data_IF_469413357902
#
_entry.id   IF_469413357902
#
_cell.length_a   1.000
_cell.length_b   1.000
_cell.length_c   1.000
_cell.angle_alpha   90.00
_cell.angle_beta   90.00
_cell.angle_gamma   90.00
#
_symmetry.space_group_name_H-M   'P 1'
#
loop_
_entity.id
_entity.type
_entity.pdbx_description
1 polymer ?
#
# COMPACT_ATOMS: atom_id res chain seq x y z
N UNK A 1 -5.76 18.24 -16.08
CA UNK A 1 -7.00 17.99 -15.20
C UNK A 1 -8.09 19.08 -15.04
N UNK A 2 -8.35 19.92 -15.32
CA UNK A 2 -9.53 21.36 -15.61
C UNK A 2 -10.11 20.64 -17.14
N UNK A 3 -9.29 20.59 -17.92
CA UNK A 3 -10.32 19.90 -19.35
C UNK A 3 -10.89 18.59 -18.96
N UNK A 4 -10.61 17.59 -18.05
CA UNK A 4 -11.03 16.29 -17.58
C UNK A 4 -12.45 16.27 -16.97
N UNK A 5 -12.75 17.28 -16.10
CA UNK A 5 -13.92 17.95 -15.22
C UNK A 5 -14.88 18.76 -15.82
N UNK A 6 -14.59 19.18 -17.01
CA UNK A 6 -15.08 20.15 -17.69
C UNK A 6 -15.74 21.62 -17.01
N UNK A 7 -14.60 21.66 -15.61
CA UNK A 7 -14.51 23.02 -15.31
C UNK A 7 -13.06 23.94 -15.74
N UNK A 8 -13.45 25.03 -15.30
CA UNK A 8 -12.44 26.50 -15.74
C UNK A 8 -11.68 26.22 -14.72
N UNK A 9 -10.39 26.50 -15.00
CA UNK A 9 -8.92 26.71 -14.08
C UNK A 9 -9.54 27.70 -13.04
N UNK A 10 -10.16 28.53 -13.24
CA UNK A 10 -10.13 29.62 -12.13
C UNK A 10 -11.43 29.11 -11.42
N UNK A 11 -12.68 28.28 -11.77
CA UNK A 11 -13.53 27.76 -10.76
C UNK A 11 -12.96 26.58 -9.71
N UNK A 12 -11.90 25.72 -10.02
CA UNK A 12 -10.95 24.84 -9.03
C UNK A 12 -10.19 25.65 -8.42
N UNK A 13 -10.12 26.83 -9.12
CA UNK A 13 -8.44 27.45 -8.01
C UNK A 13 -9.57 27.99 -7.10
N UNK A 14 -10.84 28.48 -7.17
CA UNK A 14 -11.94 28.99 -6.08
C UNK A 14 -12.06 28.17 -4.85
N UNK A 15 -12.64 26.66 -5.66
CA UNK A 15 -12.74 25.65 -4.83
C UNK A 15 -11.85 25.05 -3.91
N UNK A 16 -10.69 25.26 -4.24
CA UNK A 16 -9.31 24.97 -3.37
C UNK A 16 -9.34 25.79 -2.65
N UNK A 17 -9.19 27.13 -2.82
CA UNK A 17 -9.16 28.18 -2.12
C UNK A 17 -10.14 28.06 -0.46
N UNK A 18 -10.97 28.45 -1.08
CA UNK A 18 -12.31 27.71 -0.19
C UNK A 18 -12.32 26.60 0.91
N UNK A 19 -11.77 25.67 0.03
CA UNK A 19 -11.83 24.46 0.98
C UNK A 19 -10.42 24.43 2.09
N UNK A 20 -9.69 25.14 1.31
CA UNK A 20 -7.92 25.75 2.17
C UNK A 20 -8.72 26.51 3.43
N UNK A 21 -9.75 27.35 3.27
CA UNK A 21 -10.11 28.75 4.12
C UNK A 21 -10.74 27.84 5.28
N UNK A 22 -11.89 27.05 5.29
CA UNK A 22 -12.57 26.26 5.53
C UNK A 22 -11.87 25.40 6.41
N UNK A 23 -10.74 24.99 6.70
CA UNK A 23 -10.02 24.04 7.08
C UNK A 23 -9.83 22.72 6.53
N UNK A 24 -10.52 22.23 6.16
CA UNK A 24 -10.72 20.69 5.24
C UNK A 24 -9.65 20.47 4.67
N UNK A 25 -9.03 21.17 3.87
CA UNK A 25 -7.88 20.63 3.30
C UNK A 25 -6.70 21.54 3.60
N UNK A 26 -5.57 21.00 3.43
CA UNK A 26 -4.32 22.09 3.34
C UNK A 26 -3.36 21.92 2.11
N UNK A 27 -2.92 23.29 1.72
CA UNK A 27 -2.23 22.93 0.30
C UNK A 27 -0.97 23.82 0.93
N UNK A 28 0.46 22.98 0.21
CA UNK A 28 1.45 22.96 0.22
C UNK A 28 1.77 23.23 -1.38
N UNK A 29 2.57 24.21 -2.26
CA UNK A 29 2.66 24.13 -3.31
C UNK A 29 4.25 24.56 -3.04
N UNK A 30 5.04 23.70 -3.92
CA UNK A 30 6.57 23.92 -4.53
C UNK A 30 6.88 23.81 -5.66
N UNK A 31 8.39 23.56 -6.17
CA UNK A 31 8.43 23.91 -7.33
C UNK A 31 8.24 23.63 -8.17
N UNK A 32 7.81 22.57 -7.89
CA UNK A 32 7.19 21.51 -9.32
C UNK A 32 5.95 21.02 -9.16
N UNK A 33 5.52 20.94 -8.10
CA UNK A 33 3.65 20.39 -8.25
C UNK A 33 3.14 20.81 -6.84
N UNK A 34 2.02 21.20 -6.25
CA UNK A 34 0.57 21.48 -4.97
C UNK A 34 0.63 20.23 -4.37
N UNK A 35 1.47 19.92 -3.31
CA UNK A 35 0.51 18.38 -2.18
C UNK A 35 -0.61 19.48 -1.12
N UNK A 36 -1.81 18.48 -1.81
CA UNK A 36 -3.12 19.07 -1.24
C UNK A 36 -3.30 17.84 -0.23
N UNK A 37 -3.66 18.07 1.17
CA UNK A 37 -3.86 16.99 2.46
C UNK A 37 -5.22 17.33 2.57
N UNK A 38 -6.13 16.25 2.96
CA UNK A 38 -7.39 16.46 3.68
C UNK A 38 -7.01 16.02 4.87
N UNK A 39 -7.98 17.33 5.97
CA UNK A 39 -7.20 17.29 7.42
C UNK A 39 -7.91 16.06 8.06
N UNK A 40 -9.36 16.23 8.02
CA UNK A 40 -10.48 14.88 8.75
C UNK A 40 -10.63 14.11 7.92
N UNK A 41 -10.06 13.53 7.37
CA UNK A 41 -9.94 12.41 6.31
C UNK A 41 -10.71 11.34 7.03
N UNK A 42 -10.65 10.82 7.96
CA UNK A 42 -10.81 9.95 8.88
C UNK A 42 -12.92 9.90 9.35
N UNK A 43 -13.39 11.29 8.87
CA UNK A 43 -14.28 11.82 9.60
C UNK A 43 -15.44 11.55 7.90
N UNK A 44 -14.52 11.94 7.24
CA UNK A 44 -15.07 12.04 5.70
C UNK A 44 -15.44 10.43 5.11
N UNK A 45 -14.68 9.55 5.62
CA UNK A 45 -14.46 8.20 5.08
C UNK A 45 -15.49 7.05 5.70
N UNK A 46 -16.53 8.06 6.69
CA UNK A 46 -17.45 7.15 7.61
C UNK A 46 -18.70 7.25 6.61
N UNK A 47 -18.56 5.84 5.75
CA UNK A 47 -19.64 4.70 5.55
C UNK A 47 -19.66 4.55 6.78
N UNK A 48 -21.32 4.28 6.99
CA UNK A 48 -21.74 4.16 8.51
C UNK A 48 -21.32 2.82 9.00
N UNK A 49 -20.47 3.34 10.11
CA UNK A 49 -19.69 2.14 10.88
C UNK A 49 -19.68 2.34 12.46
N UNK A 50 -20.52 2.62 13.12
CA UNK A 50 -20.02 3.38 14.50
C UNK A 50 -19.46 2.08 14.93
N UNK A 51 -17.82 2.76 15.43
CA UNK A 51 -17.30 1.93 17.08
C UNK A 51 -16.07 3.34 16.98
N UNK A 52 -16.45 3.44 18.37
CA UNK A 52 -15.79 4.28 19.13
C UNK A 52 -13.80 4.57 19.04
N UNK A 53 -13.52 5.88 19.35
CA UNK A 53 -12.98 6.79 19.80
C UNK A 53 -11.12 5.84 20.17
N UNK A 54 -9.97 6.88 20.58
CA UNK A 54 -10.28 8.14 20.19
C UNK A 54 -7.94 8.13 20.20
N UNK A 55 -8.34 9.74 19.41
CA UNK A 55 -7.18 10.16 19.19
C UNK A 55 -5.58 9.97 19.57
N UNK A 56 -4.24 9.82 18.81
CA UNK A 56 -3.01 10.24 19.12
C UNK A 56 -2.54 11.23 18.07
N UNK A 57 -2.77 12.70 18.62
CA UNK A 57 -2.17 13.41 17.92
C UNK A 57 -0.50 13.61 18.42
N UNK A 58 0.39 12.71 17.25
CA UNK A 58 1.48 13.77 17.47
C UNK A 58 2.06 14.14 16.18
N UNK A 59 2.08 15.27 15.60
CA UNK A 59 3.21 15.97 14.83
C UNK A 59 4.49 16.11 15.73
N UNK A 60 5.78 15.59 15.07
CA UNK A 60 7.12 16.28 15.25
C UNK A 60 7.77 16.09 14.51
N UNK A 61 8.86 16.36 13.47
CA UNK A 61 9.20 16.84 12.81
C UNK A 61 10.75 16.10 13.84
N UNK A 62 11.39 15.20 13.43
CA UNK A 62 12.98 15.49 13.58
C UNK A 62 13.74 14.04 13.11
N UNK A 63 14.83 14.00 11.97
CA UNK A 63 15.32 13.13 11.58
C UNK A 63 16.53 12.26 12.74
N UNK A 64 17.08 11.20 12.34
CA UNK A 64 18.25 10.94 12.91
C UNK A 64 18.37 10.48 14.13
N UNK A 65 18.85 9.28 14.81
CA UNK A 65 19.73 8.68 14.38
C UNK A 65 20.13 7.27 15.48
N UNK A 66 21.30 6.18 15.42
CA UNK A 66 21.58 5.19 16.19
C UNK A 66 20.79 4.13 16.67
N UNK A 67 20.60 3.11 15.80
CA UNK A 67 20.74 1.86 16.37
C UNK A 67 21.14 1.33 17.98
N UNK A 68 20.67 1.13 18.83
CA UNK A 68 20.76 0.23 19.86
C UNK A 68 19.95 -0.71 19.89
N UNK A 69 20.28 -2.24 20.03
CA UNK A 69 20.34 -3.74 20.37
C UNK A 69 19.68 -3.27 21.92
N UNK A 70 18.39 -4.19 22.32
CA UNK A 70 18.68 -4.67 23.72
C UNK A 70 17.78 -5.74 23.83
N UNK A 71 18.48 -6.81 24.16
CA UNK A 71 17.84 -8.37 24.46
C UNK A 71 17.29 -8.11 26.03
N UNK A 72 16.21 -9.37 25.14
CA UNK A 72 16.03 -10.11 26.48
C UNK A 72 14.39 -9.26 27.39
N UNK A 73 13.00 -9.68 27.72
CA UNK A 73 12.62 -10.93 28.17
C UNK A 73 10.98 -11.57 27.92
N UNK A 74 10.96 -12.83 28.64
CA UNK A 74 10.13 -13.84 28.18
C UNK A 74 8.52 -13.27 28.32
N UNK A 75 7.64 -12.86 27.67
CA UNK A 75 6.36 -12.99 27.54
C UNK A 75 5.73 -13.37 26.16
N UNK A 76 5.74 -14.87 26.28
CA UNK A 76 5.43 -15.66 24.94
C UNK A 76 4.11 -15.96 24.03
N UNK A 77 2.88 -15.73 24.83
CA UNK A 77 1.68 -15.91 24.51
C UNK A 77 0.76 -15.08 24.47
N UNK A 78 0.52 -13.59 24.65
CA UNK A 78 -1.03 -13.21 24.80
C UNK A 78 -0.58 -12.34 23.61
N UNK A 79 0.99 -11.49 23.29
CA UNK A 79 0.67 -10.84 22.16
C UNK A 79 0.54 -11.23 20.56
N UNK A 80 0.60 -12.57 20.36
CA UNK A 80 0.66 -13.09 19.09
C UNK A 80 -1.08 -13.18 18.95
N UNK A 81 -1.51 -13.39 19.42
CA UNK A 81 -3.34 -13.54 19.07
C UNK A 81 -3.63 -11.92 18.85
N UNK A 82 -3.49 -11.07 19.41
CA UNK A 82 -3.79 -9.50 19.19
C UNK A 82 -2.89 -9.06 17.64
N UNK A 83 -1.64 -9.72 17.61
CA UNK A 83 -0.77 -9.22 16.62
C UNK A 83 -1.59 -9.83 14.96
N UNK A 84 -2.44 -11.16 15.66
CA UNK A 84 -2.72 -11.99 13.97
C UNK A 84 -3.57 -11.37 13.79
N UNK A 85 -4.67 -10.69 14.79
CA UNK A 85 -5.95 -10.29 14.16
C UNK A 85 -5.63 -9.02 13.41
N UNK A 86 -4.70 -8.28 13.46
CA UNK A 86 -4.39 -7.20 12.43
C UNK A 86 -3.57 -7.53 11.33
N UNK A 87 -2.48 -9.13 11.68
CA UNK A 87 -2.04 -9.36 10.06
C UNK A 87 -2.90 -9.88 9.25
N UNK A 88 -4.48 -10.58 9.52
CA UNK A 88 -5.21 -11.22 8.70
C UNK A 88 -6.09 -10.12 8.08
N UNK A 89 -6.38 -9.37 8.97
CA UNK A 89 -7.48 -7.74 8.26
C UNK A 89 -6.26 -7.30 6.99
N UNK A 90 -4.85 -6.72 7.16
CA UNK A 90 -3.56 -6.42 6.54
C UNK A 90 -3.54 -7.75 5.25
N UNK A 91 -3.74 -8.94 5.34
CA UNK A 91 -3.64 -9.86 4.41
C UNK A 91 -5.06 -9.72 3.29
N UNK A 92 -6.44 -9.71 4.13
CA UNK A 92 -7.36 -9.86 3.68
C UNK A 92 -7.34 -8.27 2.40
N UNK A 93 -7.07 -7.07 2.99
CA UNK A 93 -6.24 -5.80 1.87
C UNK A 93 -5.68 -6.00 1.05
N UNK A 94 -4.78 -6.71 1.44
CA UNK A 94 -3.71 -6.90 0.08
C UNK A 94 -4.12 -7.70 -0.83
N UNK A 95 -4.98 -8.78 -0.57
CA UNK A 95 -5.77 -9.63 -1.53
C UNK A 95 -7.00 -8.85 -2.46
N UNK A 96 -7.29 -7.72 -1.24
CA UNK A 96 -8.56 -7.51 -2.33
C UNK A 96 -7.97 -5.93 -3.30
N UNK A 97 -6.32 -5.42 -3.10
CA UNK A 97 -5.77 -4.80 -4.01
C UNK A 97 -5.04 -5.63 -5.00
N UNK A 98 -4.87 -6.81 -4.98
CA UNK A 98 -3.94 -7.51 -6.19
C UNK A 98 -4.89 -7.94 -6.63
N UNK A 99 -6.02 -8.69 -6.51
CA UNK A 99 -7.32 -9.14 -7.41
C UNK A 99 -7.83 -8.15 -7.69
N UNK A 100 -7.86 -7.04 -7.33
CA UNK A 100 -8.85 -5.49 -8.50
C UNK A 100 -8.16 -5.58 -9.83
N UNK A 101 -6.68 -6.04 -10.18
CA UNK A 101 -6.25 -5.89 -11.25
C UNK A 101 -6.42 -7.40 -12.01
N UNK A 102 -7.96 -7.32 -12.52
CA UNK A 102 -8.84 -8.08 -13.37
C UNK A 102 -7.93 -8.80 -14.62
N UNK A 103 -7.57 -7.42 -15.46
CA UNK A 103 -6.60 -8.14 -16.55
C UNK A 103 -5.26 -8.54 -16.64
N UNK A 104 -5.49 -9.26 -15.58
CA UNK A 104 -3.95 -10.60 -15.39
C UNK A 104 -5.20 -11.73 -14.94
N UNK A 105 -4.05 -12.82 -15.36
CA UNK A 105 -4.38 -13.85 -15.01
C UNK A 105 -4.83 -14.48 -13.79
N UNK A 106 -6.02 -15.13 -13.23
CA UNK A 106 -5.70 -15.84 -12.03
C UNK A 106 -4.84 -16.26 -11.41
N UNK A 107 -4.12 -17.16 -11.92
CA UNK A 107 -2.24 -17.85 -11.96
C UNK A 107 -1.86 -16.90 -11.68
N UNK A 108 -1.72 -16.02 -12.55
CA UNK A 108 -0.25 -14.66 -12.21
C UNK A 108 -1.06 -13.92 -10.44
N UNK A 109 -2.14 -13.45 -10.28
CA UNK A 109 -2.54 -13.03 -8.99
C UNK A 109 -2.10 -13.40 -8.14
N UNK A 110 -2.44 -15.03 -7.99
CA UNK A 110 -2.42 -16.19 -7.14
C UNK A 110 -0.44 -16.38 -6.74
N UNK A 111 0.00 -16.52 -7.86
CA UNK A 111 1.15 -16.90 -7.26
C UNK A 111 2.13 -15.26 -7.05
N UNK A 112 1.36 -14.18 -7.47
CA UNK A 112 1.94 -13.04 -6.66
C UNK A 112 1.37 -12.90 -5.22
N UNK A 113 0.24 -13.05 -5.32
CA UNK A 113 -0.13 -12.78 -3.64
C UNK A 113 0.41 -13.94 -2.94
N UNK A 114 0.98 -14.88 -3.20
CA UNK A 114 1.20 -15.99 -2.29
C UNK A 114 2.98 -15.62 -1.71
N UNK A 115 3.25 -14.95 -2.75
CA UNK A 115 4.91 -14.50 -2.96
C UNK A 115 5.27 -13.54 -1.63
N UNK A 116 4.26 -12.19 -2.27
CA UNK A 116 4.41 -10.83 -1.44
C UNK A 116 3.69 -10.94 -0.15
N UNK A 117 2.47 -11.85 -0.17
CA UNK A 117 1.87 -12.16 1.14
C UNK A 117 2.85 -13.10 2.71
N UNK A 118 3.79 -12.74 1.62
CA UNK A 118 4.72 -14.28 2.90
C UNK A 118 5.06 -13.70 4.31
N UNK A 119 5.00 -14.22 4.87
CA UNK A 119 5.40 -13.62 6.32
C UNK A 119 6.51 -13.37 6.92
N UNK A 120 7.42 -12.65 7.38
CA UNK A 120 8.92 -12.59 8.21
C UNK A 120 8.68 -14.06 8.98
N UNK A 121 10.10 -14.04 9.43
CA UNK A 121 9.79 -15.57 10.68
C UNK A 121 9.09 -15.09 11.85
N UNK A 122 9.19 -13.73 12.35
CA UNK A 122 8.07 -13.40 13.30
C UNK A 122 6.71 -13.13 13.51
N UNK A 123 6.28 -13.78 11.77
CA UNK A 123 4.56 -13.42 12.12
C UNK A 123 3.91 -12.00 11.95
N UNK A 124 4.96 -11.13 11.55
CA UNK A 124 4.25 -9.64 12.16
C UNK A 124 4.55 -8.76 10.80
N UNK A 125 4.84 -8.97 9.76
CA UNK A 125 4.64 -8.55 8.14
C UNK A 125 5.16 -9.40 7.40
N UNK A 126 4.46 -8.93 6.26
CA UNK A 126 4.37 -9.40 5.05
C UNK A 126 5.55 -8.41 4.21
N UNK A 127 5.94 -9.73 3.04
CA UNK A 127 7.35 -9.47 2.44
C UNK A 127 7.56 -8.51 1.80
N UNK A 128 6.04 -7.67 0.97
CA UNK A 128 5.73 -6.38 0.28
C UNK A 128 6.12 -5.61 1.41
N UNK A 129 5.71 -5.11 2.76
CA UNK A 129 5.84 -4.24 3.49
C UNK A 129 7.38 -4.09 4.13
N UNK A 130 8.40 -4.96 3.58
CA UNK A 130 9.93 -4.57 3.98
C UNK A 130 10.30 -4.00 2.84
N UNK A 131 9.62 -3.08 2.05
CA UNK A 131 10.17 -2.39 0.73
C UNK A 131 9.02 -1.10 0.65
N UNK A 132 10.05 -0.10 0.83
CA UNK A 132 9.20 1.40 1.41
C UNK A 132 8.50 1.76 0.27
N UNK A 133 8.59 1.40 -1.28
CA UNK A 133 8.67 1.67 -2.53
C UNK A 133 7.35 0.51 -3.09
N UNK A 134 6.94 0.42 -2.14
CA UNK A 134 6.28 -1.39 -2.74
C UNK A 134 4.94 -0.63 -3.80
N UNK A 135 5.09 -0.79 -5.37
CA UNK A 135 3.96 -0.75 -6.10
C UNK A 135 3.57 -2.20 -6.82
N UNK A 136 1.93 -2.47 -6.19
CA UNK A 136 1.33 -4.00 -7.08
C UNK A 136 1.09 -3.18 -8.07
N UNK A 137 0.97 -2.52 -9.31
CA UNK A 137 0.27 -2.86 -10.59
C UNK A 137 2.21 -2.58 -11.18
N UNK A 138 3.17 -2.04 -11.15
CA UNK A 138 4.57 -2.17 -11.17
C UNK A 138 5.21 -3.51 -10.89
N UNK A 139 4.62 -4.23 -10.04
CA UNK A 139 5.44 -5.31 -9.66
C UNK A 139 4.48 -6.72 -10.27
N UNK A 140 3.39 -6.25 -10.43
CA UNK A 140 2.45 -7.48 -11.37
C UNK A 140 3.03 -7.34 -12.66
N UNK A 141 3.26 -6.19 -13.26
CA UNK A 141 4.16 -6.06 -14.67
C UNK A 141 5.39 -6.87 -14.67
N UNK A 142 6.12 -6.57 -13.96
CA UNK A 142 7.83 -7.43 -14.07
C UNK A 142 7.14 -8.53 -13.41
N UNK A 143 6.29 -8.77 -12.68
CA UNK A 143 6.43 -10.51 -12.35
C UNK A 143 5.43 -11.27 -13.68
N UNK A 144 4.30 -10.76 -14.34
CA UNK A 144 3.96 -11.27 -15.66
C UNK A 144 5.29 -11.25 -16.53
N UNK A 145 6.24 -10.35 -17.07
CA UNK A 145 7.84 -10.84 -17.62
C UNK A 145 8.45 -11.57 -17.25
N UNK A 146 8.54 -11.89 -16.06
CA UNK A 146 9.01 -12.98 -15.57
C UNK A 146 8.69 -14.43 -15.67
N UNK A 147 7.28 -14.72 -16.01
CA UNK A 147 6.53 -15.87 -16.08
C UNK A 147 6.14 -16.18 -17.45
N UNK A 148 6.67 -14.87 -18.24
CA UNK A 148 6.61 -15.19 -19.54
C UNK A 148 8.24 -15.87 -19.70
N UNK A 149 9.36 -15.44 -19.45
CA UNK A 149 10.69 -15.71 -20.29
C UNK A 149 10.65 -17.15 -19.36
N UNK A 150 10.30 -17.04 -18.19
CA UNK A 150 10.55 -18.52 -17.29
C UNK A 150 9.47 -19.45 -18.89
N UNK A 151 8.53 -19.21 -19.14
CA UNK A 151 7.58 -20.00 -20.24
C UNK A 151 8.48 -20.07 -21.26
N UNK A 152 9.00 -19.40 -22.03
CA UNK A 152 9.66 -19.78 -23.30
C UNK A 152 11.29 -20.35 -23.06
N UNK A 153 11.74 -20.04 -21.62
CA UNK A 153 13.25 -21.06 -21.46
C UNK A 153 12.42 -22.14 -21.11
N UNK A 154 11.23 -22.46 -20.59
CA UNK A 154 10.93 -24.43 -20.88
C UNK A 154 10.84 -24.84 -22.43
N UNK A 155 9.92 -24.04 -22.77
CA UNK A 155 9.90 -24.66 -24.22
C UNK A 155 10.76 -24.99 -24.73
N UNK A 156 12.11 -23.92 -24.99
CA UNK A 156 13.73 -24.26 -25.34
C UNK A 156 14.18 -25.43 -24.91
N UNK A 157 13.99 -25.78 -23.75
CA UNK A 157 14.57 -26.93 -22.91
C UNK A 157 13.69 -28.23 -23.17
N UNK A 158 12.95 -28.15 -23.87
CA UNK A 158 12.15 -29.76 -24.12
C UNK A 158 12.67 -30.21 -25.67
N UNK A 159 12.25 -28.94 -26.41
CA UNK A 159 13.25 -28.84 -27.82
C UNK A 159 14.41 -29.61 -28.06
N UNK A 160 15.57 -29.46 -26.98
CA UNK A 160 16.85 -30.44 -26.90
C UNK A 160 17.14 -31.57 -26.24
N UNK A 161 15.79 -31.94 -25.59
CA UNK A 161 16.11 -33.60 -24.89
C UNK A 161 15.74 -34.39 -25.81
N UNK A 162 15.13 -34.55 -27.16
CA UNK A 162 14.50 -35.27 -27.86
C UNK A 162 15.11 -35.69 -29.43
N UNK A 163 16.74 -35.71 -28.93
CA UNK A 163 17.49 -35.88 -30.28
C UNK A 163 18.42 -36.88 -29.39
#
# INVERSE_FOLDING_TARGET
MAANLGLSVQSIRTALSKLKETGYIKIKTTNRFTLITVVNYDEYQTAKSKNNKPINRQTTERQQSKNKQSTTTKEGNKEKKVNKEKIEVRLKNFKKLVFEHSQYDLKILNSFYDYWSELNRSKTKMRCEKDDFFNVGKRLEKWKLNERQNSLSISNNKTASNR
#
